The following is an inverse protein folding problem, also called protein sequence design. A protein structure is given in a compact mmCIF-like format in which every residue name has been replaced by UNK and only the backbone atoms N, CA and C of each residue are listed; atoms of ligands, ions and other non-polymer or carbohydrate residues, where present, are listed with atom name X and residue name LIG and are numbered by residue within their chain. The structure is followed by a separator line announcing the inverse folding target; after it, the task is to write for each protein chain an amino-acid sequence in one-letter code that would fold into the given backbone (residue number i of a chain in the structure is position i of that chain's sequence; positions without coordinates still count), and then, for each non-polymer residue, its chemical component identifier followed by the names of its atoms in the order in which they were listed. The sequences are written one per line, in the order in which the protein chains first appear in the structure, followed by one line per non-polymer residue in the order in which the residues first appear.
data_IF_157950136954
#
_entry.id   IF_157950136954
#
_cell.length_a   1.000
_cell.length_b   1.000
_cell.length_c   1.000
_cell.angle_alpha   90.00
_cell.angle_beta   90.00
_cell.angle_gamma   90.00
#
_symmetry.space_group_name_H-M   'P 1'
#
loop_
_entity.id
_entity.type
_entity.pdbx_description
1 polymer ?
#
# COMPACT_ATOMS: atom_id res chain seq x y z
N UNK A 1 15.54 9.15 -21.06
CA UNK A 1 15.78 10.60 -19.93
C UNK A 1 17.62 10.42 -20.02
N UNK A 2 18.28 11.16 -19.30
CA UNK A 2 19.74 11.13 -19.36
C UNK A 2 20.16 10.81 -17.87
N UNK A 3 21.27 10.84 -17.74
CA UNK A 3 21.73 9.91 -16.32
C UNK A 3 21.79 11.28 -15.06
N UNK A 4 22.53 12.11 -15.70
CA UNK A 4 22.75 13.61 -15.98
C UNK A 4 21.17 14.28 -14.83
N UNK A 5 20.52 14.23 -15.69
CA UNK A 5 18.70 14.35 -14.98
C UNK A 5 18.42 13.92 -13.86
N UNK A 6 18.63 12.47 -13.54
CA UNK A 6 18.22 11.59 -12.31
C UNK A 6 19.04 12.02 -11.45
N UNK A 7 20.63 12.24 -11.42
CA UNK A 7 20.81 12.44 -10.10
C UNK A 7 20.59 13.86 -9.87
N UNK A 8 20.46 15.04 -10.07
CA UNK A 8 20.12 16.27 -10.30
C UNK A 8 18.65 16.32 -9.02
N UNK A 9 17.83 15.63 -9.81
CA UNK A 9 16.47 15.68 -9.09
C UNK A 9 16.18 14.32 -8.51
N UNK A 10 17.14 13.62 -7.97
CA UNK A 10 16.80 12.18 -6.82
C UNK A 10 16.53 12.54 -5.99
N UNK A 11 17.45 13.67 -5.07
CA UNK A 11 17.16 13.93 -3.67
C UNK A 11 15.04 14.47 -3.46
N UNK A 12 14.99 15.22 -4.54
CA UNK A 12 13.19 15.25 -4.34
C UNK A 12 12.16 14.35 -4.59
N UNK A 13 12.32 13.42 -6.01
CA UNK A 13 11.99 12.16 -5.87
C UNK A 13 11.86 11.21 -4.69
N UNK A 14 12.85 11.19 -4.20
CA UNK A 14 13.00 10.11 -2.61
C UNK A 14 12.21 10.83 -1.79
N UNK A 15 12.25 12.51 -1.68
CA UNK A 15 11.64 13.09 -0.71
C UNK A 15 9.66 12.78 -0.79
N UNK A 16 9.37 12.86 -2.23
CA UNK A 16 8.43 12.49 -2.78
C UNK A 16 7.58 10.86 -2.88
N UNK A 17 8.23 9.95 -2.29
CA UNK A 17 8.06 8.30 -2.57
C UNK A 17 8.31 8.12 -4.44
N UNK A 18 9.02 8.56 -5.04
CA UNK A 18 8.49 8.88 -6.81
C UNK A 18 10.05 7.97 -6.63
N UNK A 19 9.57 6.61 -7.61
CA UNK A 19 11.09 5.63 -7.59
C UNK A 19 10.80 4.93 -9.10
N UNK A 20 9.38 4.67 -9.31
CA UNK A 20 8.77 4.38 -10.66
C UNK A 20 8.58 5.50 -11.70
N UNK A 21 8.05 5.47 -13.04
CA UNK A 21 7.47 6.28 -13.55
C UNK A 21 5.70 5.83 -13.73
N UNK A 22 5.25 4.70 -13.61
CA UNK A 22 3.84 4.15 -13.59
C UNK A 22 3.54 4.65 -11.74
N UNK A 23 4.02 5.48 -11.20
CA UNK A 23 3.44 6.03 -10.53
C UNK A 23 2.97 7.03 -10.32
N UNK A 24 3.49 7.75 -11.54
CA UNK A 24 3.13 9.19 -11.94
C UNK A 24 1.79 9.01 -13.21
N UNK A 25 1.44 7.91 -13.42
CA UNK A 25 0.08 8.09 -14.70
C UNK A 25 -0.96 7.57 -13.26
N UNK A 26 -2.11 7.60 -14.02
CA UNK A 26 -3.57 7.92 -13.91
C UNK A 26 -3.82 6.03 -13.61
N UNK A 27 -5.24 5.59 -13.40
CA UNK A 27 -5.61 4.14 -12.74
C UNK A 27 -5.20 3.23 -14.10
N UNK A 28 -5.42 3.92 -15.42
CA UNK A 28 -4.93 3.03 -16.46
C UNK A 28 -3.70 3.37 -17.74
N UNK A 29 -2.90 3.84 -16.92
CA UNK A 29 -1.88 4.22 -17.47
C UNK A 29 -2.12 5.04 -18.97
N UNK A 30 -3.20 5.91 -19.07
CA UNK A 30 -3.63 5.99 -20.33
C UNK A 30 -3.32 7.99 -20.06
N UNK A 31 -2.54 8.75 -18.83
CA UNK A 31 -2.66 10.44 -18.57
C UNK A 31 -1.65 10.25 -17.35
N UNK A 32 -0.91 10.86 -17.16
CA UNK A 32 0.35 11.47 -16.25
C UNK A 32 -0.97 12.16 -15.51
N UNK A 33 -0.64 12.18 -13.79
CA UNK A 33 -1.52 12.29 -12.76
C UNK A 33 -1.50 13.81 -12.62
N UNK A 34 -2.39 14.36 -12.58
CA UNK A 34 -2.24 16.10 -11.94
C UNK A 34 -1.02 16.15 -10.66
N UNK A 35 -0.10 17.09 -10.46
CA UNK A 35 0.44 17.12 -9.30
C UNK A 35 -0.30 16.91 -8.37
N UNK A 36 -1.38 17.92 -7.95
CA UNK A 36 -2.28 17.65 -6.91
C UNK A 36 -3.09 16.54 -6.65
N UNK A 37 -3.01 15.53 -7.99
CA UNK A 37 -3.64 14.10 -7.44
C UNK A 37 -2.43 13.65 -7.06
N UNK A 38 -1.19 13.72 -7.30
CA UNK A 38 -0.42 12.70 -7.16
C UNK A 38 0.28 13.09 -5.76
N UNK A 39 0.08 14.24 -5.18
CA UNK A 39 0.16 14.87 -3.89
C UNK A 39 -0.28 14.06 -3.05
N UNK A 40 -1.80 13.27 -3.00
CA UNK A 40 -2.70 13.06 -2.35
C UNK A 40 -2.12 11.63 -2.02
N UNK A 41 -1.95 10.97 -3.00
CA UNK A 41 -0.72 9.05 -2.62
C UNK A 41 0.30 9.57 -1.82
N UNK A 42 0.97 10.47 -2.21
CA UNK A 42 2.73 10.52 -2.17
C UNK A 42 2.41 10.65 -0.88
N UNK A 43 1.45 11.23 -0.10
CA UNK A 43 1.75 11.66 1.43
C UNK A 43 2.21 12.95 1.75
N UNK A 44 2.54 14.05 0.22
CA UNK A 44 3.56 14.78 0.01
C UNK A 44 2.66 16.05 0.49
N UNK A 45 3.63 17.24 1.30
CA UNK A 45 3.07 18.12 1.88
C UNK A 45 2.46 19.33 0.22
N UNK A 46 1.17 19.81 0.54
CA UNK A 46 1.21 20.08 -0.90
C UNK A 46 1.08 21.74 -0.78
N UNK A 47 1.84 22.60 0.18
CA UNK A 47 2.45 23.70 -0.06
C UNK A 47 3.86 23.75 -1.04
N UNK A 48 3.75 24.71 -1.99
CA UNK A 48 5.10 24.56 -3.11
C UNK A 48 4.45 24.53 -4.28
N UNK A 49 5.42 25.46 -5.34
CA UNK A 49 4.76 25.44 -6.44
C UNK A 49 5.29 23.63 -7.37
N UNK A 50 4.52 22.91 -8.48
CA UNK A 50 4.81 22.11 -9.51
C UNK A 50 6.38 22.01 -9.43
N UNK A 51 7.10 20.86 -9.19
CA UNK A 51 8.80 20.97 -9.28
C UNK A 51 9.03 20.39 -10.45
N UNK A 52 10.18 21.16 -11.05
CA UNK A 52 10.78 21.40 -12.84
C UNK A 52 10.47 20.17 -13.12
N UNK A 53 11.51 19.07 -12.48
CA UNK A 53 11.11 17.48 -12.37
C UNK A 53 9.81 17.19 -13.18
N UNK A 54 9.00 17.34 -12.31
CA UNK A 54 7.44 16.75 -12.66
C UNK A 54 7.10 16.93 -13.87
N UNK A 55 7.33 18.13 -14.82
CA UNK A 55 7.33 18.93 -15.53
C UNK A 55 8.25 18.49 -16.82
N UNK A 56 9.48 17.79 -16.32
CA UNK A 56 9.76 17.77 -17.36
C UNK A 56 9.44 15.65 -17.74
N UNK A 57 8.80 15.29 -16.31
CA UNK A 57 8.89 14.12 -16.68
C UNK A 57 7.39 13.56 -17.56
N UNK A 58 6.79 14.91 -17.23
CA UNK A 58 5.34 14.78 -17.95
C UNK A 58 5.38 15.07 -19.45
N UNK A 59 6.19 15.78 -19.89
CA UNK A 59 6.75 15.74 -21.15
C UNK A 59 7.20 14.76 -21.94
N UNK A 60 8.13 14.12 -21.13
CA UNK A 60 8.63 12.71 -21.30
C UNK A 60 7.54 11.94 -21.85
N UNK A 61 6.71 11.79 -20.74
CA UNK A 61 5.71 11.11 -20.84
C UNK A 61 4.55 10.89 -22.22
N UNK A 62 4.18 12.54 -22.41
CA UNK A 62 3.48 12.74 -23.72
C UNK A 62 3.88 12.71 -24.84
N UNK A 63 5.18 12.35 -24.79
CA UNK A 63 6.19 12.16 -26.70
C UNK A 63 5.82 10.78 -27.11
N UNK A 64 5.44 11.11 -28.10
CA UNK A 64 4.86 10.19 -29.09
C UNK A 64 5.65 8.99 -29.17
N UNK A 65 7.09 9.04 -29.36
CA UNK A 65 7.93 7.85 -29.09
C UNK A 65 8.10 7.09 -27.78
N UNK A 66 7.53 7.18 -26.66
CA UNK A 66 7.23 6.84 -25.64
C UNK A 66 6.56 5.82 -25.23
N UNK A 67 5.20 5.47 -26.29
CA UNK A 67 3.64 4.89 -26.14
C UNK A 67 4.25 3.37 -26.17
N UNK A 68 4.98 2.91 -26.63
CA UNK A 68 5.58 1.37 -26.44
C UNK A 68 6.38 1.05 -24.75
N UNK A 69 6.88 1.84 -24.24
CA UNK A 69 7.30 1.95 -22.93
C UNK A 69 5.81 2.33 -21.83
N UNK A 70 4.56 2.93 -22.30
CA UNK A 70 3.77 2.48 -21.68
C UNK A 70 2.57 1.45 -21.99
N UNK A 71 2.72 0.83 -22.84
CA UNK A 71 2.45 -0.73 -23.50
C UNK A 71 2.84 -1.46 -22.66
N UNK A 72 4.46 -1.61 -22.52
CA UNK A 72 4.57 -2.41 -21.83
C UNK A 72 4.09 -2.36 -20.07
N UNK A 73 4.41 -0.76 -19.74
CA UNK A 73 3.52 -0.55 -18.36
C UNK A 73 2.50 -1.70 -18.14
N UNK A 74 1.32 -1.27 -19.08
CA UNK A 74 0.33 -1.51 -18.93
C UNK A 74 -0.05 -3.14 -18.87
N UNK A 75 0.70 -3.60 -19.78
CA UNK A 75 0.79 -5.30 -19.80
C UNK A 75 1.55 -5.63 -18.60
N UNK A 76 2.72 -5.30 -17.81
CA UNK A 76 3.14 -5.59 -16.89
C UNK A 76 2.21 -5.81 -15.44
N UNK A 77 0.96 -4.17 -15.78
CA UNK A 77 0.31 -4.25 -14.65
C UNK A 77 -1.12 -4.66 -15.27
N UNK A 78 -1.72 -5.85 -15.94
CA UNK A 78 -2.75 -5.87 -16.22
C UNK A 78 -3.88 -5.08 -16.17
N UNK A 79 -3.48 -3.96 -17.09
CA UNK A 79 -4.08 -2.55 -17.21
C UNK A 79 -4.91 -1.72 -16.17
N UNK A 80 -4.07 -2.05 -14.76
CA UNK A 80 -4.57 -1.44 -13.83
C UNK A 80 -3.26 -0.94 -12.94
N UNK A 81 -3.27 0.22 -12.73
CA UNK A 81 -2.08 1.22 -11.94
C UNK A 81 -2.18 0.99 -10.61
N UNK A 82 -1.64 -0.24 -9.63
CA UNK A 82 -1.12 -0.60 -8.81
C UNK A 82 -1.26 0.66 -7.59
N UNK A 83 -0.18 1.88 -8.08
CA UNK A 83 -0.20 2.68 -7.12
C UNK A 83 -1.39 3.54 -6.77
N UNK A 84 -2.42 3.46 -7.87
CA UNK A 84 -3.27 4.25 -7.11
C UNK A 84 -3.92 3.61 -5.90
N UNK A 85 -3.78 4.40 -4.59
CA UNK A 85 -4.62 3.82 -3.34
C UNK A 85 -6.01 4.62 -3.38
N UNK A 86 -7.22 3.30 -3.83
CA UNK A 86 -8.57 3.81 -3.77
C UNK A 86 -9.32 3.88 -2.12
N UNK A 87 -8.55 2.67 -1.24
CA UNK A 87 -9.19 2.51 -0.14
C UNK A 87 -8.64 3.29 1.17
N UNK A 88 -7.14 3.90 1.52
CA UNK A 88 -6.55 4.17 2.30
C UNK A 88 -7.06 5.76 2.39
N UNK A 89 -7.82 6.59 3.48
CA UNK A 89 -7.94 8.07 4.04
C UNK A 89 -6.34 8.76 3.45
N UNK A 90 -6.73 9.98 2.26
CA UNK A 90 -5.28 10.70 2.56
C UNK A 90 -5.50 11.90 2.91
N UNK A 91 -4.63 12.18 3.44
CA UNK A 91 -4.85 13.89 4.44
C UNK A 91 -4.71 14.94 3.26
N UNK A 92 -5.88 15.65 3.23
CA UNK A 92 -5.64 17.07 2.59
C UNK A 92 -6.10 18.71 3.59
N UNK A 93 -5.22 18.94 3.06
CA UNK A 93 -5.19 20.46 3.48
C UNK A 93 -6.56 21.51 3.48
N UNK A 94 -6.71 21.06 2.63
CA UNK A 94 -8.30 22.06 2.01
C UNK A 94 -9.18 21.13 2.22
N UNK A 95 -10.27 19.83 3.33
CA UNK A 95 -11.21 19.44 3.47
C UNK A 95 -10.86 18.28 2.76
N UNK A 96 -11.73 17.04 3.61
CA UNK A 96 -11.65 15.75 2.74
C UNK A 96 -13.08 15.75 1.82
N UNK A 97 -13.33 15.06 0.58
CA UNK A 97 -13.81 15.10 -0.18
C UNK A 97 -14.51 13.55 -0.94
N UNK A 98 -15.28 13.36 -0.64
CA UNK A 98 -16.09 11.79 -1.33
C UNK A 98 -16.73 11.81 -2.39
N UNK A 99 -16.74 10.97 -3.16
CA UNK A 99 -16.99 10.30 -4.29
C UNK A 99 -18.37 9.14 -3.74
N UNK A 100 -19.61 8.64 -3.90
CA UNK A 100 -20.19 7.42 -3.79
C UNK A 100 -21.37 7.53 -5.15
N UNK A 101 -21.09 6.52 -5.63
CA UNK A 101 -21.65 5.81 -6.62
C UNK A 101 -22.70 5.04 -6.74
N UNK A 102 -24.47 5.99 -7.46
CA UNK A 102 -25.37 5.49 -7.67
C UNK A 102 -25.66 5.25 -8.36
N UNK A 103 -26.33 4.07 -9.43
CA UNK A 103 -26.89 3.68 -10.62
C UNK A 103 -26.35 4.73 -11.36
N UNK A 104 -24.89 4.22 -12.20
CA UNK A 104 -23.88 5.18 -12.47
C UNK A 104 -23.64 6.92 -12.39
N UNK A 105 -24.53 7.42 -11.29
CA UNK A 105 -24.65 8.46 -10.66
C UNK A 105 -23.79 8.62 -9.80
N UNK A 106 -22.86 10.01 -9.97
CA UNK A 106 -22.20 10.29 -8.70
C UNK A 106 -22.25 11.32 -7.95
N UNK A 107 -22.51 10.44 -6.32
CA UNK A 107 -22.98 11.88 -5.58
C UNK A 107 -21.11 12.66 -5.21
N UNK A 108 -21.30 13.39 -4.60
CA UNK A 108 -19.98 14.33 -4.17
C UNK A 108 -20.30 15.46 -2.60
N UNK A 109 -19.59 14.80 -2.16
CA UNK A 109 -19.81 15.30 -0.59
C UNK A 109 -18.68 15.52 0.05
N UNK A 110 -18.58 17.00 0.59
CA UNK A 110 -17.39 17.48 1.29
C UNK A 110 -17.42 16.67 2.95
N UNK A 111 -17.14 16.51 3.70
CA UNK A 111 -16.54 15.74 4.83
C UNK A 111 -17.04 17.12 5.61
N UNK A 112 -18.34 17.08 6.92
CA UNK A 112 -18.31 17.60 8.02
C UNK A 112 -17.83 16.89 9.28
N UNK A 113 -17.72 17.83 10.09
CA UNK A 113 -16.96 17.87 11.63
C UNK A 113 -18.15 17.25 12.41
N UNK A 114 -18.54 15.64 12.71
CA UNK A 114 -19.68 15.13 13.82
C UNK A 114 -19.84 15.84 14.69
N UNK A 115 -20.80 16.56 15.02
CA UNK A 115 -21.11 17.46 16.42
C UNK A 115 -21.58 16.97 17.25
N UNK A 116 -21.19 16.88 18.37
CA UNK A 116 -21.38 16.20 19.85
C UNK A 116 -23.36 15.56 19.94
N UNK A 117 -24.47 15.59 19.13
CA UNK A 117 -25.38 15.66 19.36
C UNK A 117 -25.76 14.82 17.86
N UNK A 118 -24.93 14.83 16.76
CA UNK A 118 -25.09 13.83 15.60
C UNK A 118 -25.47 12.42 16.13
N UNK A 119 -26.71 12.04 16.04
CA UNK A 119 -26.61 10.24 15.84
C UNK A 119 -26.63 9.32 14.89
N UNK A 120 -26.12 9.13 14.57
CA UNK A 120 -25.77 8.36 13.15
C UNK A 120 -24.44 7.17 13.49
N UNK A 121 -24.76 6.28 12.60
CA UNK A 121 -23.66 4.91 12.78
C UNK A 121 -22.29 5.66 12.79
N UNK A 122 -21.66 4.03 13.40
CA UNK A 122 -19.93 4.45 12.99
C UNK A 122 -19.79 4.26 11.60
N UNK A 123 -20.61 3.86 10.35
CA UNK A 123 -20.46 3.28 9.33
C UNK A 123 -20.54 4.26 8.33
N UNK A 124 -21.16 5.44 9.02
CA UNK A 124 -21.94 6.93 8.19
C UNK A 124 -20.88 8.04 8.62
N UNK A 125 -20.69 8.89 7.56
CA UNK A 125 -20.77 10.23 7.43
C UNK A 125 -21.17 11.20 6.93
N UNK A 126 -21.11 12.36 8.05
CA UNK A 126 -21.39 13.31 7.09
C UNK A 126 -21.24 14.20 6.48
N UNK A 127 -21.83 14.82 5.42
CA UNK A 127 -21.02 15.06 4.21
C UNK A 127 -22.04 16.27 3.89
N UNK A 128 -21.43 17.87 3.45
CA UNK A 128 -21.89 18.94 2.38
C UNK A 128 -22.37 18.40 1.03
N UNK A 129 -23.60 18.46 0.61
CA UNK A 129 -23.30 17.85 -1.14
C UNK A 129 -23.24 18.82 -1.63
N UNK A 130 -22.41 18.39 -2.78
CA UNK A 130 -21.87 19.35 -3.92
C UNK A 130 -22.44 19.01 -5.23
N UNK A 131 -22.92 19.63 -6.41
CA UNK A 131 -23.51 18.98 -7.76
C UNK A 131 -22.26 19.27 -8.51
N UNK A 132 -22.50 18.57 -9.51
CA UNK A 132 -21.59 18.48 -10.44
C UNK A 132 -22.20 19.40 -11.88
N UNK A 133 -21.35 20.32 -12.43
CA UNK A 133 -21.67 20.92 -13.18
C UNK A 133 -21.51 20.37 -14.72
N UNK A 134 -22.87 20.00 -15.48
CA UNK A 134 -22.67 19.72 -17.10
C UNK A 134 -22.74 20.71 -17.59
N UNK A 135 -22.33 20.47 -19.23
CA UNK A 135 -21.66 21.13 -19.83
C UNK A 135 -22.09 20.33 -21.51
N UNK A 136 -23.05 20.83 -22.08
CA UNK A 136 -23.73 19.72 -23.68
C UNK A 136 -23.68 18.58 -22.87
N UNK A 137 -24.30 18.39 -21.59
CA UNK A 137 -24.64 16.66 -21.64
C UNK A 137 -23.88 16.01 -21.04
N UNK A 138 -22.58 16.51 -20.95
CA UNK A 138 -21.50 15.81 -20.50
C UNK A 138 -21.08 16.45 -18.76
N UNK A 139 -20.52 15.65 -18.26
CA UNK A 139 -19.91 15.94 -16.66
C UNK A 139 -18.50 16.86 -17.15
N UNK A 140 -18.70 17.74 -16.42
CA UNK A 140 -17.37 18.75 -16.32
C UNK A 140 -17.03 18.51 -14.88
N UNK A 141 -15.53 19.24 -14.48
CA UNK A 141 -14.91 18.98 -13.41
C UNK A 141 -15.14 20.14 -12.46
N UNK A 142 -16.20 21.24 -12.30
CA UNK A 142 -16.88 22.05 -12.26
C UNK A 142 -17.54 21.31 -10.98
N UNK A 143 -17.34 22.14 -9.00
CA UNK A 143 -18.27 21.54 -8.12
C UNK A 143 -18.98 22.79 -8.32
N UNK A 144 -20.28 22.76 -7.69
CA UNK A 144 -21.11 23.88 -6.92
C UNK A 144 -21.71 23.47 -5.57
N UNK A 145 -21.97 24.05 -4.94
CA UNK A 145 -22.72 23.23 -3.79
C UNK A 145 -24.20 23.69 -4.17
N UNK A 146 -24.71 22.46 -3.49
CA UNK A 146 -26.12 22.13 -3.77
C UNK A 146 -26.87 23.32 -3.00
N UNK A 147 -28.35 23.80 -3.92
CA UNK A 147 -28.95 24.81 -3.06
C UNK A 147 -30.45 24.21 -2.94
N UNK A 148 -30.67 22.99 -3.63
CA UNK A 148 -31.58 21.87 -2.98
C UNK A 148 -31.87 21.23 -1.62
N UNK A 149 -33.61 21.34 -1.00
CA UNK A 149 -34.01 20.82 0.28
C UNK A 149 -34.87 20.01 -0.68
N UNK A 150 -35.32 18.79 -0.27
CA UNK A 150 -34.15 18.40 1.71
C UNK A 150 -33.59 16.87 0.67
N UNK A 151 -32.61 16.65 1.25
CA UNK A 151 -32.51 15.14 1.94
C UNK A 151 -31.68 15.47 3.33
N UNK A 152 -32.21 16.17 4.12
CA UNK A 152 -32.17 16.51 5.31
C UNK A 152 -32.70 16.03 6.55
N UNK A 153 -31.79 14.92 6.51
CA UNK A 153 -31.99 13.67 8.17
C UNK A 153 -31.58 14.85 9.19
N UNK A 154 -30.81 16.05 9.02
CA UNK A 154 -30.59 16.83 10.43
C UNK A 154 -30.74 18.14 9.99
N UNK A 155 -31.91 18.79 10.82
CA UNK A 155 -32.60 20.06 11.11
C UNK A 155 -31.65 20.93 11.83
N UNK A 156 -30.79 22.30 11.09
CA UNK A 156 -30.05 22.79 11.60
C UNK A 156 -31.09 24.09 10.98
N UNK A 157 -31.66 25.10 11.79
CA UNK A 157 -32.52 26.12 10.96
C UNK A 157 -31.81 27.06 10.57
N UNK A 158 -30.52 27.42 10.89
CA UNK A 158 -29.69 28.18 10.91
C UNK A 158 -28.29 28.40 9.35
N UNK A 159 -28.39 26.85 8.76
CA UNK A 159 -27.15 26.45 7.81
C UNK A 159 -27.95 26.46 6.63
N UNK A 160 -27.76 27.05 5.63
CA UNK A 160 -28.43 26.85 3.79
C UNK A 160 -27.58 26.05 3.56
N UNK A 161 -26.94 25.25 3.84
CA UNK A 161 -26.07 23.87 3.26
C UNK A 161 -26.83 22.85 2.85
N UNK A 162 -26.78 21.96 2.29
CA UNK A 162 -27.44 20.57 1.59
C UNK A 162 -26.44 19.79 1.98
N UNK A 163 -27.13 18.97 3.75
CA UNK A 163 -26.55 17.85 4.42
C UNK A 163 -27.24 16.76 3.80
N UNK A 164 -26.10 15.56 3.34
CA UNK A 164 -26.39 14.13 3.63
C UNK A 164 -25.48 13.24 4.19
N UNK A 165 -25.80 11.93 4.06
CA UNK A 165 -24.73 10.85 4.74
C UNK A 165 -24.68 9.95 3.64
N UNK A 166 -23.53 9.40 4.03
CA UNK A 166 -22.92 8.40 2.51
C UNK A 166 -22.20 7.60 3.65
N UNK A 167 -22.11 6.34 3.25
CA UNK A 167 -21.85 5.06 3.94
C UNK A 167 -20.08 5.00 3.37
N UNK A 168 -19.38 4.93 4.73
CA UNK A 168 -18.08 4.60 4.57
C UNK A 168 -17.60 3.44 3.72
N UNK A 169 -18.44 2.96 3.46
CA UNK A 169 -17.85 0.95 2.43
C UNK A 169 -17.97 1.60 1.22
N UNK A 170 -19.03 2.57 0.96
CA UNK A 170 -19.25 3.12 -0.39
C UNK A 170 -18.65 4.38 -1.28
N UNK A 171 -17.80 5.03 0.04
CA UNK A 171 -17.55 6.34 -0.72
C UNK A 171 -15.93 5.74 -1.23
N UNK A 172 -15.73 6.97 -2.04
CA UNK A 172 -14.13 7.00 -2.65
C UNK A 172 -13.12 8.08 -2.19
N UNK A 173 -12.79 8.31 -1.25
CA UNK A 173 -12.06 10.10 -1.45
C UNK A 173 -11.57 10.68 -2.86
N UNK A 174 -12.03 11.96 -3.31
CA UNK A 174 -11.45 12.63 -4.28
C UNK A 174 -10.71 13.32 -3.95
N UNK A 175 -9.88 13.93 -5.01
CA UNK A 175 -8.74 15.42 -4.82
C UNK A 175 -9.73 16.30 -5.73
N UNK A 176 -9.81 17.38 -4.56
CA UNK A 176 -10.86 18.12 -5.47
C UNK A 176 -10.23 19.85 -5.05
N UNK A 177 -9.99 20.69 -6.13
CA UNK A 177 -9.03 22.24 -5.14
C UNK A 177 -9.80 23.18 -5.82
N UNK A 178 -9.66 24.16 -6.00
CA UNK A 178 -9.83 25.16 -6.68
C UNK A 178 -8.98 25.39 -7.37
N UNK A 179 -9.65 26.05 -8.57
CA UNK A 179 -8.46 25.91 -10.08
C UNK A 179 -9.02 26.67 -11.29
N UNK A 180 -8.36 27.41 -11.79
CA UNK A 180 -8.36 27.96 -13.17
C UNK A 180 -8.06 27.09 -14.29
N UNK A 181 -7.51 26.26 -13.96
CA UNK A 181 -7.04 24.78 -15.48
C UNK A 181 -8.23 23.92 -15.16
N UNK A 182 -8.93 23.61 -15.96
CA UNK A 182 -9.57 22.28 -16.38
C UNK A 182 -9.25 21.02 -16.38
N UNK A 183 -9.83 19.98 -16.06
CA UNK A 183 -9.44 18.82 -16.42
C UNK A 183 -10.55 18.09 -17.03
N UNK A 184 -11.10 18.83 -17.42
CA UNK A 184 -11.86 18.41 -18.95
C UNK A 184 -12.47 19.12 -20.14
N UNK A 185 -12.54 18.64 -21.12
CA UNK A 185 -12.54 19.60 -22.04
C UNK A 185 -13.33 21.18 -22.36
N UNK A 186 -13.82 21.58 -21.34
CA UNK A 186 -14.74 22.75 -21.21
C UNK A 186 -13.85 23.99 -20.73
N UNK A 187 -14.23 25.46 -21.58
CA UNK A 187 -13.57 26.66 -21.05
C UNK A 187 -12.37 26.80 -19.88
N UNK A 188 -11.24 27.03 -19.90
CA UNK A 188 -10.92 27.57 -18.56
C UNK A 188 -11.18 29.52 -18.72
N UNK A 189 -11.34 29.76 -17.33
CA UNK A 189 -10.81 31.21 -16.97
C UNK A 189 -11.32 31.62 -15.65
N UNK A 190 -12.29 30.92 -14.36
CA UNK A 190 -12.76 31.36 -13.45
C UNK A 190 -12.02 30.33 -12.42
N UNK A 191 -11.13 30.60 -11.35
CA UNK A 191 -11.04 30.29 -9.84
C UNK A 191 -12.14 29.38 -9.27
N UNK A 192 -12.55 28.18 -9.65
CA UNK A 192 -13.97 27.17 -9.60
C UNK A 192 -13.05 25.74 -8.45
N UNK A 193 -13.62 25.49 -7.93
CA UNK A 193 -14.13 24.33 -6.78
C UNK A 193 -13.90 22.88 -7.84
N UNK A 194 -12.78 22.14 -7.97
CA UNK A 194 -12.98 21.31 -9.21
C UNK A 194 -12.33 19.68 -8.28
N UNK A 195 -12.92 18.60 -9.38
CA UNK A 195 -12.17 17.86 -9.45
C UNK A 195 -10.93 17.68 -9.98
N UNK A 196 -9.83 16.81 -9.61
CA UNK A 196 -8.73 16.72 -9.83
C UNK A 196 -8.12 15.00 -10.23
N UNK A 197 -9.18 14.38 -10.37
CA UNK A 197 -9.35 12.66 -10.95
C UNK A 197 -10.50 12.82 -12.32
N UNK A 198 -9.80 12.60 -13.35
CA UNK A 198 -10.61 12.17 -14.51
C UNK A 198 -11.85 11.15 -13.99
N UNK A 199 -13.13 11.50 -14.36
CA UNK A 199 -14.26 11.12 -14.11
C UNK A 199 -14.12 9.53 -14.82
N UNK A 200 -13.57 9.23 -15.92
CA UNK A 200 -13.77 7.68 -16.30
C UNK A 200 -13.12 6.55 -15.18
N UNK A 201 -12.21 7.64 -14.46
CA UNK A 201 -11.12 6.84 -13.45
C UNK A 201 -12.14 6.77 -12.11
N UNK A 202 -12.70 7.67 -11.79
CA UNK A 202 -13.65 7.45 -10.24
C UNK A 202 -14.70 6.30 -10.89
N UNK A 203 -15.24 6.35 -12.20
CA UNK A 203 -16.00 5.44 -12.30
C UNK A 203 -15.48 3.87 -12.15
N UNK A 204 -14.50 3.88 -12.84
CA UNK A 204 -13.72 2.53 -12.95
C UNK A 204 -13.48 2.45 -11.72
N UNK A 205 -12.76 3.42 -10.91
CA UNK A 205 -12.60 3.08 -9.12
C UNK A 205 -13.82 2.53 -7.92
N UNK A 206 -14.54 3.45 -8.40
CA UNK A 206 -16.48 2.45 -7.98
C UNK A 206 -16.72 1.31 -8.70
N UNK A 207 -16.61 0.87 -9.49
CA UNK A 207 -16.44 -0.28 -10.16
C UNK A 207 -15.63 -1.63 -9.72
N UNK A 208 -14.23 -0.90 -9.24
CA UNK A 208 -13.16 -1.89 -8.80
C UNK A 208 -14.19 -2.15 -7.00
N UNK A 209 -14.56 -1.26 -6.27
CA UNK A 209 -14.89 -1.32 -4.90
C UNK A 209 -16.06 -1.81 -4.83
N UNK A 210 -17.06 -1.91 -5.62
CA UNK A 210 -18.20 -2.85 -5.86
C UNK A 210 -18.49 -4.23 -5.82
N UNK A 211 -17.29 -4.19 -6.65
CA UNK A 211 -16.77 -5.69 -6.83
C UNK A 211 -16.32 -6.54 -5.77
N UNK A 212 -15.37 -5.78 -5.36
CA UNK A 212 -15.08 -6.39 -3.58
C UNK A 212 -15.72 -6.69 -2.74
N UNK A 213 -17.03 -6.54 -2.59
CA UNK A 213 -17.92 -6.37 -1.13
C UNK A 213 -19.51 -7.42 -1.85
N UNK A 214 -18.98 -8.11 -2.78
CA UNK A 214 -20.04 -8.70 -3.09
C UNK A 214 -19.72 -10.36 -2.45
N UNK A 215 -18.33 -10.32 -2.11
CA UNK A 215 -17.33 -11.35 -1.41
C UNK A 215 -17.50 -11.49 -0.21
N UNK A 216 -17.93 -10.01 1.02
CA UNK A 216 -17.48 -9.41 1.77
C UNK A 216 -18.70 -10.11 3.40
N UNK A 217 -19.93 -10.36 2.79
CA UNK A 217 -21.22 -10.31 3.39
C UNK A 217 -21.59 -11.51 4.60
N UNK A 218 -20.52 -12.60 4.33
CA UNK A 218 -20.96 -13.75 5.48
C UNK A 218 -20.08 -14.07 6.40
N UNK A 219 -19.08 -13.34 7.14
CA UNK A 219 -18.25 -14.08 7.93
C UNK A 219 -18.14 -13.35 8.95
N UNK A 220 -18.65 -12.30 9.87
CA UNK A 220 -18.61 -11.65 11.45
C UNK A 220 -19.54 -12.02 12.31
N UNK A 221 -18.30 -13.19 13.17
CA UNK A 221 -18.92 -12.88 14.80
C UNK A 221 -17.84 -13.35 15.28
N UNK A 222 -17.35 -12.36 16.96
CA UNK A 222 -16.51 -12.90 17.65
C UNK A 222 -15.16 -12.58 17.77
N UNK A 223 -15.09 -12.34 18.59
CA UNK A 223 -14.10 -12.54 19.93
C UNK A 223 -13.47 -11.04 20.25
N UNK A 224 -13.48 -11.26 21.88
CA UNK A 224 -12.68 -9.55 22.67
C UNK A 224 -12.51 -10.62 23.73
N UNK A 225 -11.04 -10.18 24.35
CA UNK A 225 -10.49 -10.40 25.54
C UNK A 225 -9.41 -9.14 25.81
N UNK A 226 -9.54 -8.96 27.26
CA UNK A 226 -8.68 -7.87 27.94
C UNK A 226 -7.78 -8.39 28.91
N UNK A 227 -6.57 -7.41 28.98
CA UNK A 227 -5.49 -8.18 29.76
C UNK A 227 -4.81 -7.37 31.27
N UNK A 228 -3.81 -8.43 31.64
CA UNK A 228 -2.45 -7.46 32.69
C UNK A 228 -1.52 -8.62 33.13
N UNK A 229 -0.45 -8.10 33.26
CA UNK A 229 0.54 -7.93 34.04
C UNK A 229 1.94 -8.90 34.91
N UNK A 230 3.08 -8.85 35.08
CA UNK A 230 4.30 -7.22 35.10
C UNK A 230 5.25 -7.65 35.36
N UNK A 231 6.09 -8.07 34.40
CA UNK A 231 8.13 -8.13 34.38
C UNK A 231 8.60 -6.95 34.06
N UNK A 232 8.39 -5.78 33.79
CA UNK A 232 8.29 -5.04 32.60
C UNK A 232 9.59 -4.25 32.61
N UNK A 233 10.42 -4.08 33.56
CA UNK A 233 11.52 -2.85 33.49
C UNK A 233 12.56 -3.17 32.07
N UNK A 234 13.26 -4.63 32.16
CA UNK A 234 14.17 -4.62 31.37
C UNK A 234 14.12 -5.11 29.79
N UNK A 235 12.97 -5.57 29.64
CA UNK A 235 12.13 -5.95 28.41
C UNK A 235 11.85 -4.82 27.76
N UNK A 236 11.33 -3.92 28.52
CA UNK A 236 10.36 -2.43 27.78
C UNK A 236 11.73 -1.60 27.31
N UNK A 237 12.92 -1.89 27.59
CA UNK A 237 14.06 -0.71 26.90
C UNK A 237 14.74 -1.53 25.52
N UNK A 238 14.58 -2.65 25.53
CA UNK A 238 14.81 -3.97 24.46
C UNK A 238 13.58 -3.68 23.31
N UNK A 239 12.82 -3.97 23.76
CA UNK A 239 11.10 -3.89 22.91
C UNK A 239 10.92 -2.34 22.67
N UNK A 240 11.35 -1.48 23.06
CA UNK A 240 11.37 -0.15 22.41
C UNK A 240 12.35 0.03 20.81
N UNK A 241 13.92 -0.45 20.97
CA UNK A 241 14.39 -0.85 20.38
C UNK A 241 14.06 -1.71 19.28
N UNK A 242 13.49 -2.54 19.50
CA UNK A 242 12.79 -3.55 18.55
C UNK A 242 11.80 -3.43 17.78
N UNK A 243 10.65 -2.57 18.80
CA UNK A 243 9.74 -1.16 17.81
C UNK A 243 10.30 -0.68 16.75
N UNK A 244 11.30 0.60 16.69
CA UNK A 244 12.28 1.18 16.19
C UNK A 244 13.00 0.50 15.11
N UNK A 245 13.02 -0.73 15.14
CA UNK A 245 13.72 -1.19 14.37
C UNK A 245 13.00 -1.85 12.74
N UNK A 246 11.82 -2.38 13.60
CA UNK A 246 10.74 -2.72 12.68
C UNK A 246 9.77 -1.27 12.12
N UNK A 247 9.48 -0.69 12.71
CA UNK A 247 9.10 0.67 12.09
C UNK A 247 10.00 1.20 11.09
N UNK A 248 11.47 1.12 11.68
CA UNK A 248 12.76 1.80 10.45
C UNK A 248 12.09 0.76 8.98
N UNK A 249 11.99 -0.60 8.73
CA UNK A 249 12.18 -1.54 7.71
C UNK A 249 10.85 -1.95 7.35
N UNK A 250 10.10 -1.25 8.03
CA UNK A 250 8.26 -1.74 7.37
C UNK A 250 7.55 -0.39 7.73
N UNK A 251 6.55 -0.51 6.52
CA UNK A 251 5.45 0.86 6.96
C UNK A 251 4.48 -0.23 6.62
N UNK A 252 3.58 -0.14 7.84
CA UNK A 252 2.52 -1.09 8.10
C UNK A 252 1.82 -0.43 9.27
N UNK A 253 0.40 -1.41 9.58
CA UNK A 253 -0.64 -0.50 11.29
C UNK A 253 0.44 -1.20 12.44
N UNK A 254 0.33 -0.19 13.41
CA UNK A 254 0.58 -0.59 14.51
C UNK A 254 0.25 -1.84 14.99
N UNK A 255 -0.68 -2.21 14.43
CA UNK A 255 -1.32 -4.06 14.91
C UNK A 255 0.36 -4.59 14.36
N UNK A 256 0.05 -4.94 13.48
CA UNK A 256 1.52 -6.04 12.81
C UNK A 256 2.52 -5.58 12.90
N UNK A 257 3.26 -4.17 13.29
CA UNK A 257 4.20 -4.18 14.25
C UNK A 257 4.00 -5.00 15.57
N UNK A 258 3.00 -4.67 16.26
CA UNK A 258 2.93 -5.35 17.35
C UNK A 258 2.50 -6.60 17.40
N UNK A 259 2.07 -7.45 16.40
CA UNK A 259 2.53 -8.83 16.36
C UNK A 259 3.38 -9.56 15.89
N UNK A 260 4.30 -8.31 15.39
CA UNK A 260 6.08 -9.02 14.53
C UNK A 260 6.61 -8.89 16.12
N UNK A 261 6.43 -7.88 16.75
CA UNK A 261 6.86 -7.60 18.08
C UNK A 261 6.41 -9.01 19.28
N UNK A 262 5.43 -9.23 19.48
CA UNK A 262 5.20 -10.72 20.02
C UNK A 262 5.87 -11.36 20.03
N UNK A 263 5.80 -12.04 18.20
CA UNK A 263 6.87 -13.01 17.54
C UNK A 263 8.12 -12.65 18.17
N UNK A 264 8.89 -11.68 17.91
CA UNK A 264 10.28 -11.24 18.44
C UNK A 264 10.50 -11.41 20.54
N UNK A 265 9.72 -11.24 20.91
CA UNK A 265 9.87 -11.39 22.08
C UNK A 265 9.57 -12.83 22.53
N UNK A 266 8.76 -13.78 21.91
CA UNK A 266 9.53 -15.31 21.70
C UNK A 266 10.44 -15.72 21.32
N UNK A 267 11.01 -15.23 20.27
CA UNK A 267 12.54 -15.74 19.98
C UNK A 267 13.98 -15.01 20.59
N UNK A 268 13.12 -13.70 21.52
CA UNK A 268 14.26 -13.07 22.08
C UNK A 268 15.81 -13.73 22.66
N UNK A 269 15.16 -14.76 23.17
CA UNK A 269 15.73 -15.86 23.99
C UNK A 269 16.92 -17.19 23.31
N UNK A 270 16.18 -16.89 22.06
CA UNK A 270 16.67 -17.82 21.26
C UNK A 270 18.07 -17.67 20.48
N UNK A 271 19.04 -18.45 20.22
CA UNK A 271 20.34 -18.64 19.58
C UNK A 271 20.14 -18.64 18.24
N UNK A 272 19.53 -19.72 17.99
CA UNK A 272 18.98 -20.45 16.41
C UNK A 272 17.26 -20.63 16.74
N UNK A 273 16.99 -20.56 15.73
CA UNK A 273 15.41 -20.88 15.25
C UNK A 273 15.48 -21.46 13.89
N UNK A 274 14.43 -22.42 13.46
CA UNK A 274 13.70 -23.00 12.28
C UNK A 274 12.81 -22.54 11.64
N UNK A 275 12.50 -21.41 10.58
CA UNK A 275 11.23 -21.11 10.32
C UNK A 275 10.77 -21.71 9.04
N UNK A 276 9.34 -21.89 9.18
CA UNK A 276 8.91 -22.18 7.43
C UNK A 276 8.08 -20.95 6.94
N UNK A 277 8.45 -21.02 5.37
CA UNK A 277 8.50 -19.33 4.97
C UNK A 277 7.47 -20.20 3.67
N UNK A 278 6.04 -19.31 3.15
CA UNK A 278 5.26 -19.34 2.00
C UNK A 278 5.23 -18.22 1.73
N UNK A 279 4.84 -17.80 0.36
CA UNK A 279 4.47 -16.49 -0.21
C UNK A 279 3.30 -17.30 -1.05
N UNK A 280 1.61 -16.67 -1.21
CA UNK A 280 0.69 -17.03 -2.27
C UNK A 280 0.75 -15.77 -3.40
N UNK A 281 0.27 -15.98 -4.11
CA UNK A 281 -0.41 -14.27 -5.05
C UNK A 281 -1.74 -15.26 -6.28
N UNK A 282 -2.83 -14.53 -5.45
CA UNK A 282 -4.11 -14.73 -6.12
C UNK A 282 -4.79 -13.76 -6.43
N UNK A 283 -4.96 -14.48 -7.90
CA UNK A 283 -6.04 -13.28 -8.68
C UNK A 283 -7.31 -12.53 -8.37
N UNK A 284 -7.87 -11.53 -7.76
CA UNK A 284 -9.32 -11.34 -7.42
C UNK A 284 -9.30 -10.45 -8.40
N UNK A 285 -10.31 -10.63 -9.95
CA UNK A 285 -10.78 -9.87 -10.32
C UNK A 285 -10.14 -9.36 -11.50
N UNK A 286 -8.58 -9.54 -11.68
CA UNK A 286 -7.43 -8.71 -12.09
C UNK A 286 -6.77 -7.97 -10.99
N UNK A 287 -7.16 -7.86 -9.60
CA UNK A 287 -6.26 -7.59 -8.37
C UNK A 287 -5.68 -8.52 -8.03
N UNK A 288 -4.55 -8.51 -8.43
CA UNK A 288 -3.13 -9.72 -7.74
C UNK A 288 -2.83 -9.41 -6.31
N UNK A 289 -3.73 -9.64 -4.90
CA UNK A 289 -3.04 -9.96 -3.87
C UNK A 289 -2.01 -11.21 -3.43
N UNK A 290 -1.07 -10.44 -2.59
CA UNK A 290 -0.06 -11.60 -2.45
C UNK A 290 -0.20 -11.65 -0.58
N UNK A 291 0.00 -13.15 -0.58
CA UNK A 291 0.06 -12.71 1.08
C UNK A 291 1.41 -13.57 1.25
N UNK A 292 1.95 -13.78 2.44
CA UNK A 292 2.88 -14.38 2.75
C UNK A 292 2.41 -14.61 4.34
N UNK A 293 3.08 -15.70 4.42
CA UNK A 293 3.03 -16.35 5.95
C UNK A 293 4.63 -17.25 6.46
N UNK A 294 4.58 -17.08 7.55
CA UNK A 294 5.59 -17.77 8.10
C UNK A 294 5.02 -18.52 9.43
N UNK A 295 6.03 -19.96 9.85
CA UNK A 295 5.82 -20.41 10.98
C UNK A 295 7.40 -20.89 11.74
N UNK A 296 6.96 -20.70 13.01
CA UNK A 296 8.33 -21.09 13.77
C UNK A 296 7.56 -22.09 15.08
N UNK A 297 8.30 -23.60 14.63
CA UNK A 297 7.58 -24.72 15.19
C UNK A 297 8.89 -24.27 16.47
N UNK A 298 7.94 -23.93 17.90
CA UNK A 298 8.73 -23.66 19.01
C UNK A 298 8.42 -25.11 20.02
N UNK A 299 7.67 -26.37 19.72
CA UNK A 299 7.88 -27.72 20.25
C UNK A 299 6.60 -28.38 19.15
N UNK A 300 7.01 -30.14 19.39
CA UNK A 300 6.20 -31.39 18.74
C UNK A 300 4.77 -30.89 18.99
N UNK A 301 4.16 -29.97 19.49
CA UNK A 301 2.55 -29.37 19.66
C UNK A 301 2.50 -28.18 19.24
N UNK A 302 1.51 -28.00 18.31
CA UNK A 302 1.13 -26.81 17.34
C UNK A 302 0.74 -25.67 18.46
N UNK A 303 0.43 -25.45 19.48
CA UNK A 303 -0.39 -24.60 20.51
C UNK A 303 0.59 -23.86 20.62
N UNK A 304 1.80 -23.78 20.79
CA UNK A 304 2.83 -23.08 21.22
C UNK A 304 3.84 -22.68 19.86
N UNK A 305 3.23 -22.44 18.46
CA UNK A 305 3.94 -22.28 17.48
C UNK A 305 3.59 -20.87 17.41
N UNK A 306 4.90 -19.81 16.61
CA UNK A 306 4.75 -18.36 16.35
C UNK A 306 4.62 -18.65 14.83
N UNK A 307 3.33 -17.80 14.68
CA UNK A 307 2.75 -17.80 13.29
C UNK A 307 2.69 -16.53 12.89
N UNK A 308 2.86 -16.03 11.97
CA UNK A 308 2.75 -14.83 11.07
C UNK A 308 2.07 -15.06 9.82
N UNK A 309 0.74 -13.51 9.57
CA UNK A 309 0.55 -13.87 7.98
C UNK A 309 0.31 -12.03 7.95
N UNK A 310 0.58 -12.12 6.84
CA UNK A 310 0.32 -10.42 6.18
C UNK A 310 0.27 -10.64 4.80
N UNK A 311 -0.37 -9.21 3.89
CA UNK A 311 -0.48 -8.97 2.75
C UNK A 311 0.25 -8.29 1.94
N UNK A 312 1.18 -7.99 1.10
CA UNK A 312 1.75 -6.96 0.57
C UNK A 312 1.24 -6.88 -0.93
N UNK A 313 1.63 -5.18 -1.00
CA UNK A 313 1.29 -4.74 -2.09
C UNK A 313 2.17 -3.95 -3.20
N UNK A 314 1.13 -3.82 -4.16
CA UNK A 314 2.37 -2.87 -5.31
C UNK A 314 3.23 -4.41 -6.20
N UNK A 315 3.01 -4.57 -7.40
CA UNK A 315 4.25 -5.30 -8.25
C UNK A 315 3.77 -6.87 -7.67
N UNK A 316 3.11 -7.46 -7.92
CA UNK A 316 2.18 -8.49 -7.58
C UNK A 316 3.38 -9.31 -8.26
N UNK A 317 3.80 -10.60 -7.85
CA UNK A 317 4.58 -11.34 -7.93
C UNK A 317 4.94 -12.77 -7.15
N UNK A 318 4.65 -13.93 -7.38
CA UNK A 318 4.85 -15.15 -6.05
C UNK A 318 5.82 -15.03 -5.44
N UNK A 319 7.11 -14.88 -6.24
CA UNK A 319 8.68 -14.45 -5.59
C UNK A 319 8.83 -13.69 -5.02
N UNK A 320 7.91 -12.34 -5.32
CA UNK A 320 8.08 -11.33 -4.08
C UNK A 320 7.16 -11.34 -3.11
N UNK A 321 6.07 -12.29 -2.60
CA UNK A 321 5.40 -12.71 -1.85
C UNK A 321 6.28 -13.59 -0.74
N UNK A 322 6.70 -14.24 -1.51
CA UNK A 322 8.24 -14.93 -0.79
C UNK A 322 9.26 -14.49 -0.24
N UNK A 323 9.98 -13.87 -0.88
CA UNK A 323 11.14 -13.03 -0.25
C UNK A 323 10.46 -11.72 0.61
N UNK A 324 9.33 -11.60 0.74
CA UNK A 324 8.47 -10.74 2.14
C UNK A 324 8.52 -11.81 2.78
N UNK A 325 7.65 -12.95 2.95
CA UNK A 325 8.17 -13.98 4.03
C UNK A 325 9.25 -14.12 4.48
N UNK A 326 10.34 -14.82 4.06
CA UNK A 326 11.74 -14.33 4.23
C UNK A 326 12.36 -13.14 5.05
N UNK A 327 12.39 -11.90 4.55
CA UNK A 327 12.52 -10.71 5.42
C UNK A 327 11.32 -10.37 6.63
N UNK A 328 10.28 -10.65 6.79
CA UNK A 328 9.78 -10.32 7.76
C UNK A 328 9.87 -11.49 9.50
N UNK A 329 10.23 -12.56 8.81
CA UNK A 329 10.93 -14.15 9.29
C UNK A 329 12.03 -13.63 10.05
N UNK A 330 13.14 -13.13 9.10
CA UNK A 330 13.92 -12.92 9.33
C UNK A 330 14.29 -11.37 10.75
N UNK A 331 13.66 -10.53 10.46
CA UNK A 331 13.30 -9.56 10.86
C UNK A 331 13.13 -9.06 12.72
N UNK A 332 12.43 -10.24 12.91
CA UNK A 332 11.81 -10.60 14.44
C UNK A 332 13.11 -10.84 14.89
N UNK A 333 14.16 -11.87 14.50
CA UNK A 333 15.41 -12.52 14.83
C UNK A 333 15.92 -11.58 16.18
N UNK A 334 16.52 -12.14 16.83
CA UNK A 334 17.59 -11.37 18.02
C UNK A 334 18.92 -10.99 16.94
N UNK A 335 19.79 -10.29 18.13
CA UNK A 335 21.00 -10.29 17.84
C UNK A 335 21.94 -11.17 17.79
N UNK A 336 22.78 -11.41 16.51
CA UNK A 336 23.74 -12.76 16.29
C UNK A 336 22.97 -14.11 16.33
N UNK A 337 21.44 -14.09 16.06
CA UNK A 337 20.69 -15.18 15.67
C UNK A 337 21.12 -15.95 14.33
N UNK A 338 21.11 -17.69 14.70
CA UNK A 338 21.17 -18.51 13.84
C UNK A 338 19.70 -18.47 13.05
N UNK A 339 19.35 -18.38 11.54
CA UNK A 339 17.82 -18.44 11.33
C UNK A 339 18.46 -19.48 10.09
N UNK A 340 17.34 -21.06 10.01
CA UNK A 340 17.60 -21.80 9.11
C UNK A 340 16.02 -21.60 8.89
N UNK A 341 15.97 -21.42 7.48
CA UNK A 341 14.97 -21.03 6.68
C UNK A 341 14.62 -22.28 5.57
N UNK A 342 12.97 -22.79 5.57
CA UNK A 342 12.64 -24.09 5.19
C UNK A 342 11.88 -23.29 4.15
N UNK A 343 11.61 -23.44 2.64
CA UNK A 343 10.87 -22.99 1.80
C UNK A 343 10.87 -24.04 0.75
N UNK A 344 9.24 -23.65 0.07
CA UNK A 344 9.42 -25.03 -1.09
C UNK A 344 9.69 -23.54 -2.35
N UNK A 345 9.95 -22.97 -2.45
CA UNK A 345 10.09 -21.81 -3.35
C UNK A 345 11.66 -21.95 -4.01
N UNK A 346 12.30 -22.66 -4.99
CA UNK A 346 13.28 -22.33 -5.72
C UNK A 346 13.64 -21.12 -5.82
N UNK A 347 12.54 -20.47 -6.58
CA UNK A 347 13.27 -18.53 -6.98
C UNK A 347 13.43 -17.57 -5.76
N UNK A 348 12.82 -17.83 -4.61
CA UNK A 348 13.14 -17.20 -3.67
C UNK A 348 14.38 -17.86 -2.65
N UNK A 349 14.93 -18.82 -3.01
CA UNK A 349 16.02 -19.79 -2.46
C UNK A 349 17.13 -18.90 -3.28
N UNK A 350 17.08 -19.18 -4.84
CA UNK A 350 18.11 -18.56 -5.37
C UNK A 350 18.53 -17.20 -5.18
N UNK A 351 17.38 -16.16 -5.06
CA UNK A 351 17.75 -14.96 -4.90
C UNK A 351 18.47 -14.38 -3.74
N UNK A 352 18.17 -15.15 -2.52
CA UNK A 352 17.84 -15.16 -1.01
C UNK A 352 19.88 -15.25 -0.90
N UNK A 353 19.72 -16.68 -1.83
CA UNK A 353 21.69 -17.18 -1.69
C UNK A 353 22.00 -16.02 -1.99
N UNK A 354 21.73 -15.40 -3.43
CA UNK A 354 22.64 -13.99 -3.52
C UNK A 354 22.46 -13.19 -3.08
N UNK A 355 21.78 -13.02 -2.51
CA UNK A 355 21.70 -11.68 -1.20
C UNK A 355 22.73 -12.10 -0.15
N UNK A 356 22.70 -13.10 0.53
CA UNK A 356 23.37 -13.77 1.38
C UNK A 356 25.46 -13.60 0.90
N UNK A 357 25.43 -14.06 -0.90
CA UNK A 357 26.79 -14.21 -1.05
C UNK A 357 27.19 -12.94 -1.56
N UNK A 358 26.44 -11.96 -1.89
CA UNK A 358 26.69 -9.98 -1.83
C UNK A 358 27.10 -9.65 -0.49
N UNK A 359 26.38 -10.15 0.56
CA UNK A 359 26.74 -9.13 1.67
C UNK A 359 27.91 -9.66 1.89
N UNK A 360 28.44 -10.92 1.73
CA UNK A 360 29.59 -11.82 2.15
C UNK A 360 30.86 -10.43 1.30
N UNK A 361 30.71 -9.77 0.37
CA UNK A 361 32.07 -9.37 -0.27
C UNK A 361 32.16 -10.36 -1.22
N UNK A 362 32.03 -11.26 -1.52
CA UNK A 362 32.24 -12.35 -2.68
C UNK A 362 32.37 -11.67 -4.42
N UNK A 363 31.03 -10.66 -4.77
CA UNK A 363 31.46 -10.66 -5.95
C UNK A 363 31.31 -9.01 -5.62
N UNK A 364 32.04 -8.61 -5.97
CA UNK A 364 32.18 -6.83 -6.05
C UNK A 364 31.57 -6.11 -7.51
N UNK A 365 31.27 -7.07 -8.71
CA UNK A 365 31.24 -6.81 -10.19
C UNK A 365 30.22 -7.67 -11.03
N UNK A 366 28.70 -8.40 -9.92
CA UNK A 366 27.59 -8.49 -10.91
C UNK A 366 26.40 -7.94 -10.54
N UNK A 367 26.59 -7.07 -11.89
CA UNK A 367 25.16 -6.36 -11.70
C UNK A 367 24.23 -6.73 -10.82
N UNK A 368 23.72 -5.31 -10.04
CA UNK A 368 22.07 -5.75 -9.39
C UNK A 368 21.15 -4.84 -11.82
N UNK A 369 21.55 -5.81 -12.36
CA UNK A 369 20.75 -5.51 -13.37
C UNK A 369 19.33 -6.43 -13.53
N UNK A 370 18.21 -5.42 -13.59
CA UNK A 370 17.34 -5.98 -13.81
C UNK A 370 16.10 -7.39 -12.72
N UNK A 371 16.09 -6.98 -11.72
CA UNK A 371 15.23 -7.58 -11.10
C UNK A 371 14.23 -6.66 -10.24
N UNK A 372 12.89 -7.25 -10.13
CA UNK A 372 11.83 -6.36 -10.08
C UNK A 372 12.52 -6.67 -8.60
N UNK A 373 12.54 -7.09 -7.82
CA UNK A 373 13.03 -7.31 -6.56
C UNK A 373 13.70 -6.19 -5.44
N UNK A 374 14.93 -5.97 -6.57
CA UNK A 374 16.08 -5.05 -6.11
C UNK A 374 16.12 -4.54 -4.93
N UNK A 375 14.59 -4.06 -4.00
CA UNK A 375 14.29 -2.95 -2.73
C UNK A 375 14.58 -3.76 -1.64
N UNK A 376 14.02 -5.36 -2.20
CA UNK A 376 13.77 -5.90 -1.22
C UNK A 376 15.11 -6.74 -0.41
N UNK A 377 15.54 -7.07 -1.63
CA UNK A 377 17.14 -7.48 -1.74
C UNK A 377 18.10 -6.66 -1.11
N UNK A 378 17.99 -5.71 -1.08
CA UNK A 378 19.02 -4.56 -0.08
C UNK A 378 18.45 -4.21 0.73
N UNK A 379 17.25 -4.59 1.45
CA UNK A 379 16.82 -4.44 2.82
C UNK A 379 17.50 -5.31 3.50
N UNK A 380 17.14 -6.99 2.74
CA UNK A 380 17.11 -8.34 3.52
C UNK A 380 18.73 -7.93 4.14
N UNK A 381 19.77 -7.86 3.00
CA UNK A 381 21.36 -7.45 3.26
C UNK A 381 21.37 -6.45 4.48
N UNK A 382 20.64 -5.21 4.36
CA UNK A 382 20.44 -4.58 5.59
C UNK A 382 19.79 -5.07 6.96
N UNK A 383 19.34 -5.82 7.30
CA UNK A 383 18.54 -6.69 8.27
C UNK A 383 19.85 -7.30 8.53
N UNK A 384 20.19 -8.44 7.33
CA UNK A 384 20.97 -9.33 7.97
C UNK A 384 22.71 -8.51 8.60
N UNK A 385 22.55 -7.53 8.50
CA UNK A 385 23.92 -6.69 8.52
C UNK A 385 23.43 -6.21 9.58
N UNK A 386 22.79 -5.66 10.03
CA UNK A 386 22.30 -4.93 11.21
C UNK A 386 22.29 -5.91 12.27
N UNK A 387 21.57 -7.18 12.22
CA UNK A 387 21.03 -7.72 13.08
C UNK A 387 22.41 -8.92 13.41
N UNK A 388 23.53 -9.09 12.38
CA UNK A 388 24.98 -10.03 12.53
C UNK A 388 24.25 -11.22 12.07
N UNK A 389 22.93 -11.77 11.64
CA UNK A 389 22.28 -13.05 11.56
C UNK A 389 23.32 -14.01 10.49
N UNK A 390 23.07 -15.10 11.55
CA UNK A 390 23.50 -16.64 10.36
C UNK A 390 22.76 -17.25 9.47
N UNK A 391 22.34 -17.04 8.52
CA UNK A 391 21.51 -17.77 7.76
C UNK A 391 21.87 -18.70 6.94
N UNK A 392 20.96 -20.32 7.20
CA UNK A 392 20.80 -21.48 6.35
C UNK A 392 19.69 -21.38 5.71
N UNK A 393 19.78 -21.86 4.43
CA UNK A 393 18.51 -21.62 3.52
C UNK A 393 18.37 -23.12 3.04
N UNK A 394 17.55 -24.44 3.40
CA UNK A 394 16.64 -25.55 3.02
C UNK A 394 15.63 -25.63 1.92
N UNK A 395 15.93 -26.46 1.29
CA UNK A 395 14.68 -26.77 -0.15
C UNK A 395 13.97 -27.73 0.77
N UNK A 396 12.88 -27.57 1.24
CA UNK A 396 11.37 -28.36 1.01
C UNK A 396 10.71 -28.68 -0.02
N UNK A 397 10.04 -30.10 -0.28
CA UNK A 397 9.36 -30.70 -1.44
C UNK A 397 7.94 -29.84 -0.88
N UNK A 398 7.60 -29.36 -1.83
CA UNK A 398 5.80 -28.73 -2.22
C UNK A 398 5.04 -29.86 -1.98
N UNK A 399 4.15 -29.52 -1.28
CA UNK A 399 2.83 -30.74 -1.37
C UNK A 399 2.83 -31.99 -0.92
N UNK A 400 4.16 -32.21 -0.17
CA UNK A 400 4.60 -33.43 0.06
C UNK A 400 4.33 -34.44 1.99
N UNK A 401 3.10 -33.14 2.26
CA UNK A 401 3.02 -33.82 3.92
C UNK A 401 3.80 -33.27 4.65
N UNK A 402 4.57 -32.05 4.30
CA UNK A 402 5.47 -31.61 5.62
C UNK A 402 4.29 -30.73 6.20
N UNK A 403 4.05 -30.53 7.36
CA UNK A 403 3.26 -30.39 8.46
C UNK A 403 3.30 -29.02 7.91
N UNK A 404 4.85 -28.45 8.86
CA UNK A 404 4.89 -27.17 8.59
C UNK A 404 5.34 -26.01 7.40
N UNK A 405 5.46 -27.16 6.45
CA UNK A 405 5.49 -26.26 5.45
C UNK A 405 3.76 -25.90 5.31
N UNK A 406 2.94 -27.09 4.75
CA UNK A 406 1.45 -27.02 4.39
C UNK A 406 1.06 -25.45 5.57
N UNK A 407 1.20 -25.36 6.81
CA UNK A 407 1.05 -24.25 7.71
C UNK A 407 1.48 -23.48 6.68
N UNK A 408 2.62 -23.03 6.94
CA UNK A 408 3.17 -22.03 6.26
C UNK A 408 2.52 -21.25 4.80
N UNK A 409 1.99 -22.61 4.07
CA UNK A 409 1.23 -22.32 2.96
C UNK A 409 -0.36 -21.45 2.92
N UNK A 410 -0.68 -22.42 4.23
CA UNK A 410 -2.03 -22.06 4.90
C UNK A 410 -1.87 -20.46 5.12
N UNK A 411 -0.88 -20.10 5.90
CA UNK A 411 -0.84 -18.84 6.46
C UNK A 411 -0.46 -17.58 5.75
N UNK A 412 0.41 -17.91 4.29
CA UNK A 412 0.31 -17.27 2.95
C UNK A 412 -0.87 -17.34 2.30
N UNK A 413 -1.80 -17.93 2.39
CA UNK A 413 -3.18 -17.81 1.68
C UNK A 413 -4.05 -16.49 1.95
N UNK A 414 -4.55 -15.66 0.78
CA UNK A 414 -4.98 -14.62 0.69
C UNK A 414 -6.43 -14.85 1.28
N UNK A 415 -6.88 -14.13 2.13
CA UNK A 415 -8.67 -14.56 1.99
C UNK A 415 -9.72 -14.45 1.19
N UNK A 416 -10.21 -15.26 1.04
CA UNK A 416 -11.45 -15.30 -0.44
C UNK A 416 -12.31 -14.31 -0.13
N UNK A 417 -12.71 -14.21 0.71
CA UNK A 417 -13.49 -13.27 1.24
C UNK A 417 -13.66 -12.06 2.01
N UNK A 418 -12.46 -11.44 1.74
CA UNK A 418 -12.07 -10.07 2.07
C UNK A 418 -10.32 -10.13 1.82
N UNK A 419 -10.13 -9.94 0.84
CA UNK A 419 -8.75 -10.10 0.19
C UNK A 419 -7.99 -8.68 0.68
N UNK A 420 -9.20 -7.62 1.06
CA UNK A 420 -9.07 -6.27 1.06
C UNK A 420 -8.54 -5.75 2.09
N UNK A 421 -9.44 -6.20 3.31
CA UNK A 421 -8.98 -5.91 4.47
C UNK A 421 -7.63 -7.04 5.17
N UNK A 422 -7.37 -7.91 4.55
CA UNK A 422 -6.36 -8.48 5.48
C UNK A 422 -4.77 -7.55 5.42
N UNK A 423 -4.56 -7.18 6.66
CA UNK A 423 -3.33 -6.43 7.31
C UNK A 423 -2.42 -6.58 6.19
N UNK A 424 -1.60 -5.21 5.93
CA UNK A 424 -1.01 -5.13 4.49
C UNK A 424 0.79 -4.37 5.35
N UNK A 425 1.74 -4.85 4.64
CA UNK A 425 2.96 -4.56 4.86
C UNK A 425 3.74 -4.98 3.69
N UNK A 426 4.59 -3.41 3.78
CA UNK A 426 5.59 -2.85 2.77
C UNK A 426 6.83 -2.67 3.45
N UNK A 427 7.64 -2.38 2.44
CA UNK A 427 9.37 -1.93 2.99
C UNK A 427 9.11 -0.42 2.85
N UNK A 428 9.72 -0.35 4.09
CA UNK A 428 10.56 0.99 4.18
C UNK A 428 11.66 1.74 3.21
N UNK A 429 11.71 1.82 1.76
CA UNK A 429 12.55 2.08 1.34
C UNK A 429 13.63 3.45 1.61
N UNK A 430 13.04 4.60 2.42
CA UNK A 430 13.74 5.16 2.58
C UNK A 430 14.54 5.00 3.60
N UNK A 431 14.98 3.76 4.63
CA UNK A 431 15.86 3.07 5.22
C UNK A 431 16.91 2.68 4.56
N UNK A 432 16.87 2.66 3.15
CA UNK A 432 17.67 2.24 2.26
C UNK A 432 19.19 3.29 2.45
N UNK A 433 20.32 2.79 2.63
CA UNK A 433 21.05 3.79 2.78
C UNK A 433 22.00 3.95 0.89
N UNK A 434 22.25 2.69 0.13
CA UNK A 434 22.97 2.38 -1.21
C UNK A 434 22.18 2.77 -2.40
N UNK A 435 20.81 2.74 -2.11
CA UNK A 435 20.27 2.63 -3.54
C UNK A 435 20.43 3.96 -4.66
N UNK A 436 21.46 3.00 -5.24
CA UNK A 436 21.74 4.12 -7.27
C UNK A 436 20.53 3.24 -7.64
N UNK A 437 19.52 4.13 -8.56
CA UNK A 437 19.26 4.06 -10.05
C UNK A 437 18.06 5.11 -10.07
N UNK A 438 17.58 5.43 -11.44
CA UNK A 438 17.09 5.39 -12.12
C UNK A 438 18.02 4.93 -13.63
N UNK A 439 17.82 3.56 -14.44
CA UNK A 439 16.43 3.38 -15.31
C UNK A 439 15.39 2.26 -14.91
N UNK A 440 14.38 1.53 -15.71
CA UNK A 440 14.32 1.97 -17.00
C UNK A 440 13.12 2.71 -17.38
#
# INVERSE_FOLDING_TARGET
MDSKWYKVNRPSLRKKRIMFLDQLMNLNFKTCLDWSHLLTFTKGNSQGSTPKWFKTLQHFLEAEHNHSLIINIKEFHKDINPFVDLCTPFQTNNSTWFSQESQRHITIGKEIKKRKWDNFSSDQILVQHYLQLGKNLEPTSVLLPCDKFPLNTHNDKNNNRCLMVMNKEKILQIPVKRSKISTSQSLPNKNKLRIKMPLKDIHQAHQIISKSKESTDTLESTLSVSPLQPFLHHQVLNMTTKKKFLEKWFNTTETIIDNLLTAAEKVDALNSYSVYTDGSNQDFDGHNIMGLGWVIPISNDTRDDIEFRCTTEFFSSLTKAEIMALITAIAIAPVNCKVEILSDSQGAIIIFNNILNNSLGKNKKNEISNNNNMILTLVAQQIIKELKLQISLVKVKAHSGIKYNELADCLAQVSTISPFQDPRISINSYSLKQLKVIPR
#
